data_IF_330091092561
#
_entry.id   IF_330091092561
#
_cell.length_a   1.000
_cell.length_b   1.000
_cell.length_c   1.000
_cell.angle_alpha   90.00
_cell.angle_beta   90.00
_cell.angle_gamma   90.00
#
_symmetry.space_group_name_H-M   'P 1'
#
loop_
_entity.id
_entity.type
_entity.pdbx_description
1 polymer ?
#
# COMPACT_ATOMS: atom_id res chain seq x y z
N UNK A 1 -16.56 51.23 -51.44
CA UNK A 1 -17.68 51.44 -51.39
C UNK A 1 -17.52 52.35 -49.80
N UNK A 2 -18.32 53.67 -49.32
CA UNK A 2 -19.52 53.55 -48.60
C UNK A 2 -19.77 53.00 -47.12
N UNK A 3 -20.02 53.18 -46.19
CA UNK A 3 -20.42 54.90 -45.87
C UNK A 3 -20.26 55.06 -44.26
N UNK A 4 -19.60 56.02 -43.76
CA UNK A 4 -20.27 57.47 -42.49
C UNK A 4 -20.75 56.79 -41.39
N UNK A 5 -20.28 57.55 -40.24
CA UNK A 5 -20.94 58.88 -39.83
C UNK A 5 -20.45 59.25 -38.22
N UNK A 6 -19.56 60.37 -38.22
CA UNK A 6 -19.86 61.87 -38.40
C UNK A 6 -20.27 62.74 -37.28
N UNK A 7 -19.92 63.20 -36.18
CA UNK A 7 -19.82 64.12 -35.65
C UNK A 7 -18.82 64.56 -35.09
N UNK A 8 -17.97 65.97 -35.89
CA UNK A 8 -17.78 67.67 -35.12
C UNK A 8 -18.62 67.63 -34.06
N UNK A 9 -17.79 68.73 -33.23
CA UNK A 9 -17.44 69.88 -33.92
C UNK A 9 -15.85 70.46 -32.96
N UNK A 10 -15.38 71.53 -33.31
CA UNK A 10 -14.16 72.56 -32.55
C UNK A 10 -14.91 72.70 -31.41
N UNK A 11 -13.96 73.98 -30.51
CA UNK A 11 -13.66 75.24 -30.34
C UNK A 11 -12.43 75.56 -28.99
N UNK A 12 -11.81 76.05 -29.02
CA UNK A 12 -10.69 77.19 -28.04
C UNK A 12 -11.55 77.30 -26.44
N UNK A 13 -10.84 77.30 -25.32
CA UNK A 13 -10.24 78.46 -25.32
C UNK A 13 -8.71 78.80 -24.37
N UNK A 14 -7.68 79.33 -24.10
CA UNK A 14 -6.74 79.63 -23.42
C UNK A 14 -6.94 81.15 -23.59
N UNK A 15 -6.12 81.82 -22.66
CA UNK A 15 -5.65 81.87 -20.81
C UNK A 15 -5.69 82.84 -19.91
N UNK A 16 -5.14 82.28 -18.97
CA UNK A 16 -4.72 83.76 -18.02
C UNK A 16 -5.59 84.78 -17.91
N UNK A 17 -6.17 84.96 -16.55
CA UNK A 17 -5.69 85.95 -15.37
C UNK A 17 -5.92 86.23 -14.01
N UNK A 18 -5.50 86.15 -13.29
CA UNK A 18 -5.60 86.47 -11.69
C UNK A 18 -6.94 87.37 -11.35
N UNK A 19 -7.21 87.00 -9.60
CA UNK A 19 -7.39 87.75 -8.76
C UNK A 19 -7.39 87.33 -7.62
N UNK A 20 -6.82 88.16 -6.64
CA UNK A 20 -7.00 88.12 -4.90
C UNK A 20 -7.72 86.93 -4.36
N UNK A 21 -7.12 86.11 -3.48
CA UNK A 21 -6.88 86.23 -1.94
C UNK A 21 -7.78 85.51 -0.78
N UNK A 22 -7.14 84.23 -0.89
CA UNK A 22 -7.53 83.55 1.02
C UNK A 22 -6.19 83.29 1.44
N UNK A 23 -6.00 83.02 2.76
CA UNK A 23 -4.98 82.17 2.81
C UNK A 23 -5.04 80.67 3.18
N UNK A 24 -3.99 79.92 2.88
CA UNK A 24 -3.71 78.38 3.76
C UNK A 24 -2.52 77.31 3.16
N UNK A 25 -1.93 77.89 3.87
CA UNK A 25 -0.49 77.57 3.73
C UNK A 25 -1.05 76.02 4.63
N UNK A 26 -1.03 75.00 3.71
CA UNK A 26 -1.50 73.53 3.90
C UNK A 26 0.20 73.29 3.51
N UNK A 27 0.94 73.09 5.07
CA UNK A 27 2.34 72.49 5.58
C UNK A 27 2.20 71.35 4.86
N UNK A 28 3.21 70.34 3.74
CA UNK A 28 3.10 69.18 3.60
C UNK A 28 4.04 68.62 4.94
N UNK A 29 3.34 68.10 5.50
CA UNK A 29 3.37 67.43 6.60
C UNK A 29 4.35 65.96 5.91
N UNK A 30 5.41 66.12 5.49
CA UNK A 30 6.45 64.78 4.75
C UNK A 30 6.01 63.93 6.33
N UNK A 31 5.51 62.77 6.06
CA UNK A 31 5.52 61.89 7.26
C UNK A 31 6.97 61.55 7.56
N UNK A 32 7.65 61.61 8.60
CA UNK A 32 8.20 61.11 9.06
C UNK A 32 9.02 59.68 8.50
N UNK A 33 10.52 60.23 7.65
CA UNK A 33 10.35 58.67 6.89
C UNK A 33 11.34 58.10 7.58
N UNK A 34 10.06 56.46 7.64
CA UNK A 34 10.31 55.57 8.90
C UNK A 34 11.16 54.81 7.94
N UNK A 35 12.69 54.78 7.87
CA UNK A 35 14.08 54.38 7.97
C UNK A 35 14.15 52.83 8.23
N UNK A 36 13.00 51.63 8.15
CA UNK A 36 13.00 50.42 8.96
C UNK A 36 14.19 49.63 8.44
N UNK A 37 14.11 48.71 9.36
CA UNK A 37 15.58 47.88 9.79
C UNK A 37 14.88 46.98 8.84
N UNK A 38 15.70 46.02 8.57
CA UNK A 38 15.67 44.58 8.82
C UNK A 38 14.95 43.60 9.59
N UNK A 39 14.12 42.78 9.35
CA UNK A 39 13.15 42.33 10.78
C UNK A 39 14.76 41.32 11.58
N UNK A 40 14.17 41.09 13.11
CA UNK A 40 14.87 40.20 13.58
C UNK A 40 14.40 39.03 14.29
N UNK A 41 15.05 37.74 14.10
CA UNK A 41 13.74 36.49 13.89
C UNK A 41 14.57 35.61 14.39
N UNK A 42 13.84 34.58 15.17
CA UNK A 42 14.76 32.92 15.43
C UNK A 42 14.57 31.89 14.73
N UNK A 43 14.94 31.13 14.03
CA UNK A 43 14.97 29.85 13.76
C UNK A 43 14.97 28.75 14.93
N UNK A 44 14.07 28.24 15.57
CA UNK A 44 14.13 27.12 16.42
C UNK A 44 14.41 25.89 15.97
N UNK A 45 14.79 25.00 16.89
CA UNK A 45 15.55 23.43 16.38
C UNK A 45 14.02 22.33 15.66
N UNK A 46 14.36 21.46 14.60
CA UNK A 46 13.92 20.66 13.89
C UNK A 46 12.68 19.96 14.85
N UNK A 47 11.53 19.55 14.77
CA UNK A 47 10.49 18.75 15.44
C UNK A 47 9.97 17.93 14.25
N UNK A 48 9.26 16.93 15.13
CA UNK A 48 8.76 15.74 13.62
C UNK A 48 9.36 15.25 12.42
N UNK A 49 11.08 14.89 13.01
CA UNK A 49 11.70 14.55 11.86
C UNK A 49 11.40 13.30 11.67
N UNK A 50 10.49 12.89 10.49
CA UNK A 50 10.64 11.43 9.59
C UNK A 50 12.02 11.49 8.26
N UNK A 51 11.43 10.19 7.64
CA UNK A 51 12.49 10.62 6.91
C UNK A 51 12.32 11.13 5.40
N UNK A 52 11.06 11.68 5.59
CA UNK A 52 10.68 12.49 3.98
C UNK A 52 10.05 13.95 4.48
N UNK A 53 10.26 14.53 5.89
CA UNK A 53 9.27 15.76 6.30
C UNK A 53 10.07 16.17 7.80
N UNK A 54 10.06 17.43 8.04
CA UNK A 54 10.60 17.78 8.98
C UNK A 54 9.39 19.24 9.55
N UNK A 55 9.21 19.20 10.40
CA UNK A 55 8.57 20.67 10.92
C UNK A 55 9.75 21.65 11.67
N UNK A 56 9.58 22.73 11.08
CA UNK A 56 10.82 24.04 11.57
C UNK A 56 9.77 25.17 12.23
N UNK A 57 10.12 25.87 12.88
CA UNK A 57 9.39 26.90 13.84
C UNK A 57 10.31 28.19 13.37
N UNK A 58 9.66 28.92 13.11
CA UNK A 58 9.97 30.54 12.74
C UNK A 58 9.48 31.30 13.89
N UNK A 59 10.41 32.21 14.79
CA UNK A 59 9.92 33.44 15.42
C UNK A 59 10.07 34.50 15.18
N UNK A 60 9.43 35.68 15.00
CA UNK A 60 9.71 37.00 14.47
C UNK A 60 9.87 37.83 15.66
N UNK A 61 10.96 38.34 16.16
CA UNK A 61 11.08 39.11 17.14
C UNK A 61 11.15 40.75 17.19
N UNK A 62 10.98 41.47 15.54
CA UNK A 62 11.31 42.37 15.64
C UNK A 62 10.80 42.05 13.65
N UNK A 63 9.65 43.58 13.51
CA UNK A 63 9.62 43.36 11.88
C UNK A 63 10.36 44.42 11.53
N UNK A 64 11.43 45.48 12.28
CA UNK A 64 12.28 46.33 11.24
C UNK A 64 11.80 47.65 11.45
N UNK A 65 10.35 47.57 12.13
CA UNK A 65 9.41 49.15 11.97
C UNK A 65 8.65 48.70 10.28
N UNK A 66 8.68 47.65 9.84
CA UNK A 66 7.78 47.81 8.74
C UNK A 66 7.07 46.50 8.23
N UNK A 67 5.93 46.18 7.86
CA UNK A 67 5.24 45.38 6.98
C UNK A 67 6.08 43.96 6.35
N UNK A 68 5.57 42.94 7.04
CA UNK A 68 6.14 41.87 6.62
C UNK A 68 5.06 41.35 5.58
N UNK A 69 6.50 41.25 4.49
CA UNK A 69 5.09 40.73 3.23
C UNK A 69 5.38 39.23 2.91
N UNK A 70 6.09 38.72 3.30
CA UNK A 70 6.42 36.56 3.39
C UNK A 70 6.97 36.51 4.62
N UNK A 71 6.79 35.15 5.04
CA UNK A 71 7.57 34.59 5.94
C UNK A 71 7.65 33.08 5.75
N UNK A 72 8.35 32.40 6.11
CA UNK A 72 8.81 30.98 5.97
C UNK A 72 10.40 30.62 5.94
N UNK A 73 10.42 29.33 6.05
CA UNK A 73 12.18 28.57 6.10
C UNK A 73 13.11 28.21 4.54
N UNK A 74 13.86 28.67 4.37
CA UNK A 74 15.26 28.58 3.63
C UNK A 74 15.78 27.17 3.46
N UNK A 75 15.67 25.70 3.01
CA UNK A 75 16.06 25.14 3.19
C UNK A 75 17.28 24.05 2.30
N UNK A 76 18.19 23.39 2.87
CA UNK A 76 19.06 22.20 1.29
C UNK A 76 19.80 21.79 2.74
N UNK A 77 20.35 20.95 1.39
CA UNK A 77 21.72 19.65 1.94
C UNK A 77 23.20 20.91 2.04
N UNK A 78 23.28 21.92 1.89
CA UNK A 78 24.29 22.69 1.87
C UNK A 78 23.95 23.67 3.24
N UNK A 79 25.17 24.18 3.86
CA UNK A 79 25.06 25.39 4.76
C UNK A 79 24.67 26.84 3.88
N UNK A 80 24.02 27.68 5.08
CA UNK A 80 23.51 29.13 4.97
C UNK A 80 22.88 28.64 3.39
N UNK A 81 21.50 27.86 3.80
CA UNK A 81 20.08 27.64 2.95
C UNK A 81 19.98 29.80 2.89
N UNK A 82 19.20 30.06 1.63
CA UNK A 82 19.19 31.38 1.41
C UNK A 82 17.68 31.51 0.64
N UNK A 83 16.57 32.50 0.68
CA UNK A 83 15.72 33.05 0.09
C UNK A 83 15.83 32.46 -1.77
N UNK A 84 16.74 32.80 -2.00
CA UNK A 84 17.12 32.36 -3.65
C UNK A 84 16.79 30.85 -3.90
N UNK A 85 17.13 29.87 -3.24
CA UNK A 85 17.13 28.43 -3.02
C UNK A 85 16.15 28.13 -2.65
N UNK A 86 15.70 27.07 -2.46
CA UNK A 86 14.90 26.07 -2.01
C UNK A 86 14.37 26.35 -0.86
N UNK A 87 12.86 26.97 -0.42
CA UNK A 87 12.10 27.42 0.25
C UNK A 87 10.69 26.82 0.51
N UNK A 88 10.38 26.94 1.96
CA UNK A 88 8.63 26.69 2.02
C UNK A 88 7.98 28.12 2.67
N UNK A 89 6.95 28.75 2.38
CA UNK A 89 6.44 30.16 3.07
C UNK A 89 5.31 29.27 4.11
N UNK A 90 5.28 30.17 5.42
CA UNK A 90 4.45 29.83 6.05
C UNK A 90 3.10 28.85 6.10
N UNK A 91 2.87 27.99 6.79
CA UNK A 91 1.24 27.60 6.30
C UNK A 91 0.43 27.82 7.95
N UNK A 92 0.92 28.63 8.20
CA UNK A 92 0.71 28.75 9.95
C UNK A 92 1.07 29.59 10.47
N UNK A 93 0.30 30.70 11.08
CA UNK A 93 1.03 32.23 11.71
C UNK A 93 0.46 32.22 12.82
N UNK A 94 1.08 32.43 14.30
CA UNK A 94 0.08 32.72 15.72
C UNK A 94 0.25 33.99 15.89
N UNK A 95 -0.84 34.42 16.72
CA UNK A 95 -0.28 35.60 17.79
C UNK A 95 1.05 35.83 18.62
N UNK A 96 2.09 36.68 18.30
CA UNK A 96 3.29 36.45 18.93
C UNK A 96 4.10 36.57 18.24
N UNK A 97 4.10 36.32 16.77
CA UNK A 97 5.45 36.34 15.57
C UNK A 97 5.72 35.14 15.31
N UNK A 98 5.39 33.71 15.88
CA UNK A 98 5.78 32.53 15.52
C UNK A 98 4.96 32.11 14.29
N UNK A 99 5.46 31.37 13.34
CA UNK A 99 5.28 30.75 12.53
C UNK A 99 5.54 29.00 12.02
N UNK A 100 4.75 28.63 11.39
CA UNK A 100 5.27 26.84 11.35
C UNK A 100 5.52 26.68 9.76
N UNK A 101 6.24 25.81 9.65
CA UNK A 101 6.95 25.34 8.07
C UNK A 101 6.93 23.54 8.55
N UNK A 102 5.89 23.23 7.33
CA UNK A 102 6.08 21.67 6.92
C UNK A 102 7.09 21.30 6.01
N UNK A 103 8.33 21.17 6.33
CA UNK A 103 8.71 20.62 4.93
C UNK A 103 8.62 18.96 4.43
N UNK A 104 8.36 18.83 3.52
CA UNK A 104 8.40 17.69 3.05
C UNK A 104 8.60 17.08 1.52
N UNK A 105 8.65 15.68 0.88
CA UNK A 105 9.65 15.13 0.17
C UNK A 105 11.03 15.52 0.14
N UNK A 106 11.72 15.62 1.72
CA UNK A 106 13.05 15.19 1.95
C UNK A 106 13.35 13.53 1.41
N UNK A 107 14.25 13.82 1.48
CA UNK A 107 15.51 13.12 1.13
C UNK A 107 15.60 11.70 2.54
N UNK A 108 15.71 10.70 2.44
CA UNK A 108 16.06 9.96 3.74
C UNK A 108 17.30 9.76 3.97
N UNK A 109 17.67 9.62 5.59
CA UNK A 109 18.88 9.44 6.05
C UNK A 109 19.64 10.53 5.98
N UNK A 110 19.53 11.71 5.62
CA UNK A 110 20.42 12.99 5.06
C UNK A 110 20.06 14.03 5.90
N UNK A 111 21.16 14.92 5.99
CA UNK A 111 21.14 16.06 6.73
C UNK A 111 20.62 17.32 6.10
N UNK A 112 20.07 18.03 6.72
CA UNK A 112 19.41 19.28 6.00
C UNK A 112 19.61 20.61 7.47
N UNK A 113 19.95 21.80 6.48
CA UNK A 113 20.18 22.99 6.72
C UNK A 113 18.80 23.90 6.86
N UNK A 114 18.42 24.48 8.06
CA UNK A 114 17.40 25.19 7.68
C UNK A 114 17.45 26.67 8.27
N UNK A 115 16.74 27.46 7.94
CA UNK A 115 16.53 29.19 8.45
C UNK A 115 15.13 29.74 8.09
N UNK A 116 15.11 30.13 9.31
CA UNK A 116 13.58 31.12 9.26
C UNK A 116 14.27 32.15 8.33
N UNK A 117 13.21 33.01 7.49
CA UNK A 117 13.44 34.06 6.99
C UNK A 117 11.85 34.64 6.63
N UNK A 118 12.09 36.45 6.86
CA UNK A 118 10.67 37.24 6.70
C UNK A 118 11.13 38.41 5.99
N UNK A 119 10.66 38.88 4.90
CA UNK A 119 10.83 39.69 4.03
C UNK A 119 9.84 41.12 4.60
N UNK A 120 10.92 42.19 4.62
CA UNK A 120 9.55 43.19 4.82
C UNK A 120 10.48 44.34 3.45
N UNK A 121 9.95 45.69 3.54
CA UNK A 121 10.24 46.74 3.02
C UNK A 121 12.00 46.84 2.44
N UNK A 122 12.36 46.20 3.47
CA UNK A 122 14.28 46.86 3.42
C UNK A 122 15.13 45.14 3.01
N UNK A 123 13.96 44.13 2.77
CA UNK A 123 14.99 43.50 2.10
C UNK A 123 14.21 41.77 2.74
N UNK A 124 15.56 40.47 2.65
CA UNK A 124 15.18 39.30 3.61
C UNK A 124 15.89 39.52 4.91
N UNK A 125 15.28 39.26 5.86
CA UNK A 125 15.68 39.26 6.67
C UNK A 125 15.86 37.60 7.24
N UNK A 126 16.96 36.99 8.11
CA UNK A 126 16.72 35.67 8.10
C UNK A 126 17.65 35.48 10.14
N UNK A 127 16.93 34.30 10.31
CA UNK A 127 17.35 33.39 11.47
C UNK A 127 18.81 32.89 11.64
N UNK A 128 18.72 32.72 12.62
CA UNK A 128 20.30 31.80 12.89
C UNK A 128 20.13 30.24 12.39
N UNK A 129 20.87 29.54 11.67
CA UNK A 129 20.95 28.10 11.49
C UNK A 129 20.22 27.14 11.94
N UNK A 130 19.76 26.37 11.79
CA UNK A 130 19.74 24.90 12.50
C UNK A 130 20.24 23.79 11.48
N UNK A 131 20.63 22.53 11.99
CA UNK A 131 21.15 21.54 11.18
C UNK A 131 20.28 20.34 12.32
N UNK A 132 19.49 18.91 10.78
CA UNK A 132 19.04 18.40 11.12
C UNK A 132 18.85 16.86 10.25
N UNK A 133 18.85 15.36 10.43
CA UNK A 133 19.32 14.59 10.22
C UNK A 133 17.78 13.80 9.83
N UNK A 134 17.10 13.77 8.60
CA UNK A 134 16.10 12.85 8.56
C UNK A 134 16.02 11.23 8.41
N UNK A 135 15.22 10.57 9.38
CA UNK A 135 15.13 9.70 9.47
C UNK A 135 15.61 8.31 8.52
N UNK A 136 15.88 7.20 8.63
CA UNK A 136 15.85 6.06 7.67
C UNK A 136 15.04 5.95 6.78
N UNK A 137 14.93 5.57 5.33
CA UNK A 137 13.59 5.18 4.94
C UNK A 137 12.83 3.89 5.17
N UNK A 138 11.58 3.57 5.81
CA UNK A 138 11.14 2.61 6.50
C UNK A 138 10.99 1.51 4.89
N UNK A 139 11.42 0.52 5.53
CA UNK A 139 11.41 -0.91 4.08
C UNK A 139 10.06 -2.06 4.06
N UNK A 140 9.93 -1.79 3.12
CA UNK A 140 8.26 -2.75 2.84
C UNK A 140 8.50 -3.73 3.08
N UNK A 141 7.10 -5.22 4.33
CA UNK A 141 7.51 -6.15 4.80
C UNK A 141 6.39 -6.76 4.59
N UNK A 142 6.92 -7.88 3.71
CA UNK A 142 5.81 -9.15 3.59
C UNK A 142 5.82 -10.48 4.58
N UNK A 143 4.57 -11.05 4.94
CA UNK A 143 4.33 -11.83 5.82
C UNK A 143 3.83 -12.95 5.13
N UNK A 144 3.95 -13.95 5.96
CA UNK A 144 2.54 -15.11 5.30
C UNK A 144 1.29 -14.80 6.36
N UNK A 145 -0.16 -14.90 6.11
CA UNK A 145 -0.75 -15.05 6.79
C UNK A 145 -1.22 -15.94 7.64
N UNK A 146 -2.46 -16.11 8.73
CA UNK A 146 -2.57 -17.28 8.62
C UNK A 146 -3.14 -18.36 8.19
N UNK A 147 -3.85 -18.59 6.95
CA UNK A 147 -4.12 -19.20 5.75
C UNK A 147 -2.37 -20.37 5.43
N UNK A 148 -2.14 -21.49 6.22
CA UNK A 148 -1.30 -22.50 5.50
C UNK A 148 -1.45 -23.79 5.28
N UNK A 149 -2.20 -23.76 4.30
CA UNK A 149 -2.98 -25.04 4.01
C UNK A 149 -2.10 -26.02 3.03
N UNK A 150 -1.60 -27.44 3.66
CA UNK A 150 -0.70 -28.61 2.59
C UNK A 150 -1.63 -29.58 1.90
N UNK A 151 -1.72 -29.25 0.74
CA UNK A 151 -2.25 -30.67 -0.37
C UNK A 151 -0.82 -31.75 -0.41
N UNK A 152 -0.94 -32.45 -0.86
CA UNK A 152 0.37 -33.38 -1.67
C UNK A 152 1.29 -32.57 -2.67
N UNK A 153 0.70 -32.24 -3.80
CA UNK A 153 1.02 -31.75 -4.41
C UNK A 153 0.60 -29.51 -4.70
N UNK A 154 0.11 -29.28 -3.42
CA UNK A 154 -0.10 -27.93 -3.29
C UNK A 154 0.37 -27.38 -2.23
N UNK A 155 0.32 -25.71 -1.82
CA UNK A 155 0.42 -25.44 -0.78
C UNK A 155 -0.54 -24.10 -1.17
N UNK A 156 -1.35 -23.74 -0.31
CA UNK A 156 -2.24 -22.58 -0.07
C UNK A 156 -1.99 -21.75 1.11
N UNK A 157 -0.96 -20.34 0.91
CA UNK A 157 -0.75 -19.34 1.69
C UNK A 157 -1.88 -18.45 1.40
N UNK A 158 -2.10 -17.43 2.35
CA UNK A 158 -2.22 -16.28 2.47
C UNK A 158 -1.12 -15.34 2.78
N UNK A 159 -0.75 -14.27 1.94
CA UNK A 159 0.28 -12.92 2.15
C UNK A 159 -0.11 -11.92 1.93
N UNK A 160 0.31 -11.26 3.04
CA UNK A 160 0.31 -9.89 3.44
C UNK A 160 1.37 -8.68 3.25
N UNK A 161 1.15 -7.91 2.83
CA UNK A 161 2.12 -6.66 2.98
C UNK A 161 1.61 -5.63 4.03
N UNK A 162 1.97 -6.05 5.16
CA UNK A 162 2.36 -5.38 6.78
C UNK A 162 2.33 -4.45 6.62
N UNK A 163 3.93 -3.98 6.08
CA UNK A 163 4.52 -2.48 6.32
C UNK A 163 4.65 -2.00 4.45
N UNK A 164 4.34 -0.98 4.37
CA UNK A 164 4.79 -0.13 2.49
C UNK A 164 5.83 0.25 2.59
N UNK A 165 6.01 0.77 3.86
CA UNK A 165 7.32 1.42 4.01
C UNK A 165 7.56 2.89 2.89
N UNK A 166 8.92 3.53 3.19
CA UNK A 166 8.94 4.75 2.14
C UNK A 166 9.36 4.38 0.98
N UNK A 167 10.05 3.01 0.89
CA UNK A 167 10.49 2.58 -0.52
C UNK A 167 9.38 2.38 -1.78
N UNK A 168 9.67 2.70 -2.94
CA UNK A 168 8.95 2.00 -3.94
C UNK A 168 8.93 0.66 -4.33
N UNK A 169 7.99 0.16 -4.36
CA UNK A 169 7.95 -1.40 -4.45
C UNK A 169 7.65 -1.67 -5.97
N UNK A 170 8.60 -2.44 -6.49
CA UNK A 170 8.20 -2.89 -8.11
C UNK A 170 7.52 -4.26 -8.01
N UNK A 171 7.79 -5.18 -7.20
CA UNK A 171 7.33 -6.69 -7.41
C UNK A 171 7.68 -7.29 -6.27
N UNK A 172 6.23 -7.43 -5.94
CA UNK A 172 5.67 -8.78 -4.78
C UNK A 172 5.50 -10.71 -4.94
N UNK A 173 5.71 -11.02 -4.14
CA UNK A 173 5.65 -12.53 -4.30
C UNK A 173 5.95 -13.15 -3.52
N UNK A 174 6.21 -15.01 -3.76
CA UNK A 174 7.20 -15.77 -2.88
C UNK A 174 8.04 -16.48 -3.37
N UNK A 175 9.09 -16.52 -3.07
CA UNK A 175 10.07 -17.46 -3.75
C UNK A 175 9.98 -18.69 -2.37
N UNK A 176 10.40 -20.02 -2.52
CA UNK A 176 10.10 -21.22 -2.35
C UNK A 176 11.44 -22.53 -2.79
N UNK A 177 12.07 -23.20 -2.06
CA UNK A 177 13.08 -24.35 -2.19
C UNK A 177 12.39 -25.33 -1.10
N UNK A 178 13.11 -26.46 -1.45
CA UNK A 178 13.32 -27.69 -0.63
C UNK A 178 14.74 -27.62 0.29
N UNK A 179 15.51 -26.51 0.18
CA UNK A 179 16.83 -25.72 0.65
C UNK A 179 16.16 -24.69 1.55
N UNK A 180 17.15 -24.34 2.76
CA UNK A 180 16.32 -23.47 3.74
C UNK A 180 16.82 -22.23 3.04
N UNK A 181 16.37 -20.90 3.29
CA UNK A 181 16.70 -19.26 2.23
C UNK A 181 16.60 -19.22 1.20
N UNK A 182 15.45 -19.58 0.72
CA UNK A 182 15.09 -19.09 -0.80
C UNK A 182 15.29 -17.95 -1.00
N UNK A 183 15.49 -17.61 -2.07
CA UNK A 183 15.99 -16.68 -3.18
C UNK A 183 15.22 -15.77 -4.22
N UNK A 184 15.53 -15.43 -5.21
CA UNK A 184 14.45 -14.69 -6.24
C UNK A 184 15.26 -15.53 -7.33
N UNK A 185 16.36 -16.07 -7.22
CA UNK A 185 16.77 -17.15 -8.24
C UNK A 185 16.65 -18.76 -7.64
N UNK A 186 15.59 -18.90 -6.89
CA UNK A 186 15.10 -20.05 -6.98
C UNK A 186 13.24 -20.71 -7.36
N UNK A 187 12.88 -21.30 -7.15
CA UNK A 187 11.46 -20.90 -7.60
C UNK A 187 10.29 -19.66 -7.23
N UNK A 188 10.50 -18.90 -8.12
CA UNK A 188 10.00 -18.14 -7.81
C UNK A 188 8.46 -17.29 -8.00
N UNK A 189 7.64 -16.71 -7.65
CA UNK A 189 5.91 -16.71 -7.87
C UNK A 189 5.96 -15.16 -8.00
N UNK A 190 6.41 -14.61 -8.52
CA UNK A 190 6.00 -13.28 -9.13
C UNK A 190 4.53 -12.45 -9.52
N UNK A 191 4.38 -11.08 -8.83
CA UNK A 191 3.36 -10.89 -8.73
C UNK A 191 3.65 -8.80 -8.87
N UNK A 192 3.67 -8.38 -10.27
CA UNK A 192 4.12 -7.01 -10.78
C UNK A 192 2.96 -6.19 -10.36
N UNK A 193 1.62 -6.39 -10.30
CA UNK A 193 0.67 -5.32 -8.80
C UNK A 193 0.97 -5.83 -7.48
N UNK A 194 1.24 -4.36 -6.73
CA UNK A 194 1.43 -4.77 -5.58
C UNK A 194 -0.08 -5.21 -5.06
N UNK A 195 -0.43 -5.84 -4.23
CA UNK A 195 -1.64 -5.65 -3.38
C UNK A 195 -1.09 -5.84 -1.88
N UNK A 196 -1.91 -5.18 -1.00
CA UNK A 196 -1.83 -5.64 0.40
C UNK A 196 -2.29 -6.74 0.99
N UNK A 197 -2.80 -7.41 -0.02
CA UNK A 197 -3.11 -8.80 0.52
C UNK A 197 -3.27 -9.76 -0.31
N UNK A 198 -2.66 -10.80 -0.87
CA UNK A 198 -3.45 -11.71 -2.11
C UNK A 198 -3.28 -13.14 -1.30
N UNK A 199 -4.11 -14.03 -2.09
CA UNK A 199 -3.59 -15.57 -1.83
C UNK A 199 -3.23 -16.49 -2.69
N UNK A 200 -2.11 -16.72 -2.96
CA UNK A 200 -1.10 -17.96 -3.69
C UNK A 200 -1.62 -19.28 -3.10
N UNK A 201 -1.54 -20.12 -4.74
CA UNK A 201 -1.52 -22.00 -4.72
C UNK A 201 -0.22 -22.02 -5.19
N UNK A 202 0.61 -22.61 -4.27
CA UNK A 202 2.19 -23.48 -5.40
C UNK A 202 1.60 -24.79 -5.42
N UNK A 203 2.15 -25.36 -6.58
CA UNK A 203 1.57 -26.40 -7.61
C UNK A 203 2.52 -27.39 -7.89
N UNK A 204 2.57 -28.33 -8.17
CA UNK A 204 3.55 -29.16 -8.71
C UNK A 204 4.63 -29.90 -7.81
N UNK A 205 3.74 -29.40 -6.70
CA UNK A 205 5.25 -30.10 -5.41
C UNK A 205 5.13 -31.43 -5.32
N UNK A 206 6.27 -32.04 -4.60
CA UNK A 206 6.72 -33.49 -4.00
C UNK A 206 5.88 -33.69 -3.02
N UNK A 207 5.20 -34.81 -3.14
CA UNK A 207 4.63 -35.61 -1.69
C UNK A 207 5.29 -35.66 -0.60
N UNK A 208 4.54 -35.42 0.83
CA UNK A 208 5.40 -35.88 2.01
C UNK A 208 7.03 -35.21 2.07
N UNK A 209 7.21 -33.59 1.54
CA UNK A 209 8.45 -32.86 1.24
C UNK A 209 8.15 -31.56 1.95
N UNK A 210 9.41 -31.31 2.64
CA UNK A 210 9.54 -30.55 3.71
C UNK A 210 9.85 -28.84 2.40
N UNK A 211 9.30 -28.01 2.57
CA UNK A 211 9.52 -26.82 1.86
C UNK A 211 9.93 -25.33 2.54
N UNK A 212 11.10 -24.58 2.52
CA UNK A 212 11.07 -23.30 2.98
C UNK A 212 10.23 -22.40 2.03
N UNK A 213 9.84 -21.58 2.71
CA UNK A 213 9.00 -20.30 1.92
C UNK A 213 9.16 -19.31 2.40
N UNK A 214 9.62 -17.95 1.86
CA UNK A 214 9.51 -16.88 1.67
C UNK A 214 8.87 -15.56 0.72
N UNK A 215 8.12 -14.77 1.33
CA UNK A 215 7.59 -13.25 0.52
C UNK A 215 8.61 -12.51 0.47
N UNK A 216 8.67 -12.08 -0.38
CA UNK A 216 9.67 -10.87 -1.14
C UNK A 216 9.20 -9.75 -1.21
N UNK A 217 9.96 -8.44 -1.79
CA UNK A 217 9.03 -7.52 -2.12
C UNK A 217 10.27 -7.12 -2.91
N UNK A 218 10.63 -6.27 -3.89
CA UNK A 218 11.48 -5.73 -4.96
C UNK A 218 11.77 -4.33 -5.27
N UNK A 219 12.66 -3.94 -4.49
CA UNK A 219 12.41 -2.05 -4.50
C UNK A 219 13.93 -1.73 -5.00
N UNK A 220 13.72 -0.48 -5.95
CA UNK A 220 15.13 0.14 -6.24
C UNK A 220 16.71 0.10 -5.68
N UNK A 221 16.65 -0.69 -4.25
CA UNK A 221 17.60 -0.61 -3.35
C UNK A 221 17.93 -2.48 -3.24
N UNK A 222 17.09 -3.33 -3.98
CA UNK A 222 17.61 -4.29 -4.14
C UNK A 222 16.19 -4.98 -3.70
N UNK A 223 16.29 -6.72 -3.12
CA UNK A 223 15.40 -7.50 -2.90
C UNK A 223 15.38 -7.66 -0.97
N UNK A 224 14.22 -7.41 -1.12
CA UNK A 224 13.89 -7.62 0.66
C UNK A 224 12.84 -8.54 0.65
N UNK A 225 13.40 -9.29 1.56
CA UNK A 225 12.84 -10.91 1.80
C UNK A 225 12.04 -11.02 3.22
N UNK A 226 10.77 -11.30 3.43
CA UNK A 226 10.14 -11.58 5.08
C UNK A 226 10.82 -12.59 5.81
N UNK A 227 10.47 -12.85 6.53
CA UNK A 227 10.62 -14.18 7.60
C UNK A 227 10.46 -15.70 7.20
N UNK A 228 11.33 -16.55 7.13
CA UNK A 228 11.05 -18.33 6.47
C UNK A 228 10.23 -18.41 7.19
N UNK A 229 9.31 -19.23 6.62
CA UNK A 229 8.70 -19.87 7.00
C UNK A 229 8.27 -22.09 6.49
N UNK A 230 7.98 -22.20 7.22
CA UNK A 230 8.97 -24.05 6.53
C UNK A 230 7.23 -25.01 6.81
N UNK A 231 6.67 -25.59 5.82
CA UNK A 231 5.42 -26.54 5.81
C UNK A 231 5.86 -27.67 4.66
N UNK A 232 5.74 -28.41 4.97
CA UNK A 232 5.66 -30.20 4.47
C UNK A 232 4.54 -29.88 3.81
N UNK A 233 4.41 -30.64 2.66
CA UNK A 233 3.37 -31.33 1.82
C UNK A 233 2.88 -32.74 2.49
N UNK A 234 1.65 -32.92 2.37
CA UNK A 234 1.35 -34.23 3.09
C UNK A 234 1.47 -34.94 2.53
N UNK A 235 1.67 -36.88 2.65
CA UNK A 235 1.45 -37.94 1.94
C UNK A 235 0.39 -37.89 1.34
N UNK A 236 0.42 -38.30 0.07
CA UNK A 236 -0.26 -38.48 -1.64
C UNK A 236 -1.68 -39.86 -0.52
N UNK A 237 -2.63 -39.27 -0.49
CA UNK A 237 -3.48 -40.14 -0.46
C UNK A 237 -3.58 -41.67 -1.07
N UNK A 238 -4.64 -42.52 -0.87
CA UNK A 238 -4.98 -43.92 -1.85
C UNK A 238 -6.41 -44.21 -1.54
N UNK A 239 -7.03 -43.13 -1.87
CA UNK A 239 -8.82 -43.54 -2.13
C UNK A 239 -9.20 -43.98 -4.00
N UNK A 240 -9.92 -44.57 -3.58
CA UNK A 240 -10.01 -45.60 -4.77
C UNK A 240 -11.60 -46.11 -4.47
N UNK A 241 -11.99 -46.36 -6.10
CA UNK A 241 -13.31 -46.74 -5.90
C UNK A 241 -13.50 -47.65 -7.21
N UNK A 242 -14.41 -48.64 -6.79
CA UNK A 242 -15.43 -49.50 -7.51
C UNK A 242 -16.56 -48.90 -7.71
N UNK A 243 -17.30 -49.27 -9.14
CA UNK A 243 -18.59 -49.20 -9.42
C UNK A 243 -19.98 -50.16 -9.94
N UNK A 244 -20.50 -50.45 -8.98
CA UNK A 244 -21.90 -51.58 -9.55
C UNK A 244 -22.65 -50.76 -10.45
N UNK A 245 -22.55 -50.84 -12.11
CA UNK A 245 -23.38 -49.78 -12.69
C UNK A 245 -24.44 -50.55 -13.23
N UNK A 246 -24.90 -52.02 -12.08
CA UNK A 246 -26.75 -52.53 -12.48
C UNK A 246 -27.52 -51.90 -12.59
N UNK A 247 -28.38 -51.87 -14.02
CA UNK A 247 -29.81 -50.90 -13.74
C UNK A 247 -29.26 -49.61 -14.28
N UNK A 248 -28.05 -48.77 -14.29
CA UNK A 248 -28.14 -47.34 -14.43
C UNK A 248 -27.86 -47.36 -16.07
N UNK A 249 -28.64 -46.27 -16.69
CA UNK A 249 -28.53 -46.03 -18.10
C UNK A 249 -27.16 -44.93 -18.25
N UNK A 250 -26.61 -45.08 -19.47
CA UNK A 250 -25.19 -44.73 -19.88
C UNK A 250 -25.32 -42.94 -19.28
N UNK A 251 -26.03 -42.13 -19.01
CA UNK A 251 -25.69 -40.92 -18.46
C UNK A 251 -25.98 -40.89 -16.80
N UNK A 252 -26.38 -41.74 -16.39
CA UNK A 252 -26.13 -42.10 -14.72
C UNK A 252 -25.13 -42.84 -14.73
N UNK A 253 -24.55 -43.61 -15.34
CA UNK A 253 -22.95 -43.90 -15.44
C UNK A 253 -22.04 -42.91 -15.51
N UNK A 254 -22.09 -42.23 -16.91
CA UNK A 254 -21.35 -40.88 -16.55
C UNK A 254 -21.34 -39.95 -15.57
N UNK A 255 -22.31 -39.72 -14.75
CA UNK A 255 -22.52 -38.53 -13.92
C UNK A 255 -22.02 -39.17 -12.59
N UNK A 256 -22.33 -40.34 -11.98
CA UNK A 256 -21.80 -41.26 -11.05
C UNK A 256 -20.27 -41.27 -11.68
N UNK A 257 -19.66 -41.71 -12.08
CA UNK A 257 -18.40 -42.00 -12.26
C UNK A 257 -17.71 -40.62 -12.27
N UNK A 258 -18.05 -39.70 -13.13
CA UNK A 258 -17.29 -37.84 -12.82
C UNK A 258 -17.79 -37.75 -11.22
N UNK A 259 -18.43 -38.16 -10.61
CA UNK A 259 -18.51 -37.43 -9.27
C UNK A 259 -17.88 -38.15 -8.20
N UNK A 260 -17.44 -39.41 -8.53
CA UNK A 260 -16.07 -40.67 -8.41
C UNK A 260 -14.91 -40.28 -8.57
N UNK A 261 -14.97 -39.96 -9.56
CA UNK A 261 -13.12 -39.14 -9.74
C UNK A 261 -12.81 -37.97 -9.47
N UNK A 262 -13.88 -37.09 -9.57
CA UNK A 262 -13.63 -35.83 -8.76
C UNK A 262 -13.96 -35.85 -6.98
N UNK A 263 -14.09 -36.67 -6.51
CA UNK A 263 -13.77 -37.46 -5.33
C UNK A 263 -12.77 -37.80 -4.98
N UNK A 264 -12.28 -39.10 -5.35
CA UNK A 264 -11.06 -39.79 -5.59
C UNK A 264 -9.76 -38.27 -6.08
N UNK A 265 -9.83 -37.48 -6.90
CA UNK A 265 -9.15 -36.62 -6.74
C UNK A 265 -9.03 -35.68 -6.14
N UNK A 266 -10.18 -35.01 -5.40
CA UNK A 266 -9.65 -34.54 -4.26
C UNK A 266 -9.15 -35.30 -2.91
N UNK A 267 -9.73 -36.19 -2.60
CA UNK A 267 -9.09 -36.97 -1.19
C UNK A 267 -7.64 -37.57 -1.60
N UNK A 268 -7.03 -37.91 -2.88
CA UNK A 268 -5.60 -38.11 -2.96
C UNK A 268 -4.25 -36.92 -3.10
N UNK A 269 -5.26 -35.71 -3.28
CA UNK A 269 -4.33 -34.54 -3.16
C UNK A 269 -4.51 -33.76 -2.10
N UNK A 270 -5.50 -33.70 -1.15
CA UNK A 270 -6.11 -33.18 -0.16
C UNK A 270 -6.02 -33.66 0.91
N UNK A 271 -5.94 -34.94 1.08
CA UNK A 271 -6.01 -35.94 2.52
C UNK A 271 -4.79 -37.13 2.44
N UNK A 272 -4.18 -37.47 3.15
CA UNK A 272 -3.37 -38.35 3.67
C UNK A 272 -4.67 -40.18 3.58
N UNK A 273 -6.17 -40.21 3.16
CA UNK A 273 -6.57 -41.19 3.57
C UNK A 273 -6.17 -42.26 2.42
N UNK A 274 -6.35 -43.34 2.81
CA UNK A 274 -6.35 -44.80 2.27
C UNK A 274 -7.50 -45.51 2.12
N UNK A 275 -8.36 -45.70 1.38
CA UNK A 275 -9.85 -46.00 1.05
C UNK A 275 -10.26 -46.75 0.45
N UNK A 276 -10.71 -47.90 0.03
CA UNK A 276 -11.79 -48.59 -1.07
C UNK A 276 -12.51 -48.60 -1.04
N UNK A 277 -13.94 -47.83 -1.91
CA UNK A 277 -15.18 -47.85 -1.40
C UNK A 277 -15.59 -48.32 -2.56
N UNK A 278 -16.94 -49.43 -2.63
CA UNK A 278 -18.03 -49.70 -3.70
C UNK A 278 -19.18 -49.03 -3.46
N UNK A 279 -19.23 -47.94 -5.06
CA UNK A 279 -20.16 -47.73 -5.57
C UNK A 279 -21.14 -48.60 -6.07
N UNK A 280 -22.68 -47.92 -5.84
CA UNK A 280 -23.45 -49.63 -6.28
C UNK A 280 -24.68 -47.97 -7.09
N UNK A 281 -25.89 -48.10 -8.24
CA UNK A 281 -26.87 -47.71 -8.31
C UNK A 281 -27.80 -48.52 -7.82
N UNK A 282 -28.71 -47.80 -6.91
CA UNK A 282 -29.59 -47.70 -6.37
C UNK A 282 -30.53 -47.09 -6.75
N UNK A 283 -31.73 -47.33 -6.96
CA UNK A 283 -32.95 -46.47 -8.50
C UNK A 283 -33.90 -46.49 -6.75
N UNK A 284 -33.77 -46.88 -5.90
CA UNK A 284 -34.55 -47.06 -4.44
C UNK A 284 -34.00 -45.85 -3.46
N UNK A 285 -32.86 -45.65 -3.54
CA UNK A 285 -32.24 -44.62 -2.64
C UNK A 285 -32.92 -43.37 -2.90
N UNK A 286 -33.00 -42.63 -2.41
CA UNK A 286 -33.86 -41.13 -2.92
C UNK A 286 -32.53 -40.56 -2.99
N UNK A 287 -31.76 -40.01 -2.22
CA UNK A 287 -30.23 -39.59 -1.81
C UNK A 287 -28.83 -40.53 -2.48
N UNK A 288 -28.74 -40.74 -1.35
CA UNK A 288 -27.08 -41.28 -1.46
C UNK A 288 -27.36 -41.92 0.22
N UNK A 289 -26.76 -43.31 0.11
CA UNK A 289 -26.21 -44.38 1.59
C UNK A 289 -25.29 -44.87 1.51
N UNK A 290 -24.64 -44.97 2.55
CA UNK A 290 -23.59 -45.20 2.70
C UNK A 290 -23.02 -46.55 4.25
N UNK A 291 -22.11 -47.08 3.94
CA UNK A 291 -21.52 -48.17 5.95
C UNK A 291 -20.18 -48.07 5.94
N UNK A 292 -19.67 -48.24 6.89
CA UNK A 292 -18.25 -48.46 7.35
C UNK A 292 -17.49 -49.45 6.53
N UNK A 293 -18.00 -50.29 5.70
CA UNK A 293 -16.99 -51.02 5.08
C UNK A 293 -17.12 -50.68 4.04
N UNK A 294 -17.24 -49.27 3.33
CA UNK A 294 -16.98 -48.57 1.98
C UNK A 294 -17.96 -49.08 1.02
N UNK A 295 -19.01 -49.37 1.49
CA UNK A 295 -20.25 -49.81 0.27
C UNK A 295 -20.96 -48.13 0.50
N UNK A 296 -21.38 -47.84 -0.81
CA UNK A 296 -22.14 -46.21 -1.37
C UNK A 296 -23.44 -46.85 -2.03
N UNK A 297 -24.40 -46.36 -1.61
CA UNK A 297 -25.11 -46.30 -2.79
C UNK A 297 -25.77 -45.33 -3.41
N UNK A 298 -25.97 -44.88 -4.55
CA UNK A 298 -25.87 -43.29 -5.42
C UNK A 298 -27.65 -43.73 -5.89
N UNK A 299 -28.80 -42.69 -5.60
CA UNK A 299 -29.94 -42.79 -6.07
C UNK A 299 -30.29 -42.18 -7.65
N UNK A 300 -31.46 -42.58 -7.93
CA UNK A 300 -31.74 -42.49 -9.61
C UNK A 300 -31.80 -41.01 -9.76
N UNK A 301 -31.82 -39.44 -8.53
CA UNK A 301 -32.09 -38.28 -8.63
C UNK A 301 -30.51 -37.57 -9.08
N UNK A 302 -30.37 -37.77 -10.15
CA UNK A 302 -29.65 -36.58 -10.99
C UNK A 302 -28.73 -35.29 -10.22
N UNK A 303 -30.14 -34.88 -9.62
CA UNK A 303 -29.12 -33.79 -9.09
C UNK A 303 -28.57 -34.00 -7.76
N UNK A 304 -28.47 -35.13 -7.27
CA UNK A 304 -27.67 -36.15 -6.30
C UNK A 304 -26.23 -36.87 -6.71
N UNK A 305 -26.17 -37.04 -8.13
CA UNK A 305 -25.34 -37.51 -8.78
C UNK A 305 -24.16 -36.66 -8.87
N UNK A 306 -23.61 -36.04 -7.74
CA UNK A 306 -22.55 -34.67 -8.39
C UNK A 306 -21.06 -35.19 -7.10
N UNK A 307 -20.26 -34.18 -7.38
CA UNK A 307 -19.27 -34.67 -6.56
C UNK A 307 -19.36 -34.18 -4.87
N UNK A 308 -20.06 -33.43 -4.64
CA UNK A 308 -20.44 -32.82 -3.43
C UNK A 308 -20.63 -34.25 -2.38
N UNK A 309 -21.95 -35.28 -3.28
CA UNK A 309 -22.47 -35.89 -2.48
C UNK A 309 -21.57 -37.00 -2.72
N UNK A 310 -20.75 -37.45 -3.39
CA UNK A 310 -19.82 -38.42 -3.59
C UNK A 310 -18.49 -38.12 -2.77
N UNK A 311 -18.17 -36.96 -2.15
CA UNK A 311 -17.45 -36.56 -0.78
C UNK A 311 -17.86 -36.40 0.37
N UNK A 312 -18.96 -36.28 0.64
CA UNK A 312 -20.18 -36.60 1.56
C UNK A 312 -20.22 -38.34 2.55
N UNK A 313 -20.11 -39.03 1.19
CA UNK A 313 -20.76 -40.31 1.97
C UNK A 313 -19.32 -40.86 1.64
N UNK A 314 -18.46 -40.42 0.90
CA UNK A 314 -17.17 -40.90 1.17
C UNK A 314 -16.56 -40.59 2.55
N UNK A 315 -16.67 -39.60 3.32
CA UNK A 315 -16.25 -38.94 4.62
C UNK A 315 -17.38 -40.10 5.99
N UNK A 316 -18.58 -40.35 5.53
CA UNK A 316 -19.36 -40.69 6.71
C UNK A 316 -18.39 -41.43 7.73
N UNK A 317 -18.16 -41.01 8.75
CA UNK A 317 -17.56 -41.95 9.52
C UNK A 317 -15.98 -41.74 9.91
N UNK A 318 -15.78 -40.95 9.22
CA UNK A 318 -13.85 -41.05 9.64
C UNK A 318 -13.24 -39.61 9.92
N UNK A 319 -14.45 -38.88 10.07
CA UNK A 319 -14.45 -37.40 10.56
C UNK A 319 -13.88 -37.43 12.01
N UNK A 320 -13.82 -38.85 13.09
CA UNK A 320 -13.49 -38.78 14.10
C UNK A 320 -12.43 -38.83 15.02
N UNK A 321 -11.36 -39.37 13.37
CA UNK A 321 -9.87 -39.50 14.11
C UNK A 321 -8.65 -38.71 13.85
N UNK A 322 -9.61 -37.66 12.25
CA UNK A 322 -8.66 -36.74 11.81
C UNK A 322 -8.41 -35.35 13.14
N UNK A 323 -9.63 -34.91 13.70
CA UNK A 323 -9.68 -34.24 14.89
C UNK A 323 -8.81 -34.56 15.91
N UNK A 324 -8.10 -35.37 15.80
CA UNK A 324 -7.18 -36.08 17.54
C UNK A 324 -6.04 -35.84 17.32
N UNK A 325 -5.55 -35.12 16.15
CA UNK A 325 -3.80 -35.12 15.97
C UNK A 325 -3.35 -33.53 16.28
N UNK A 326 -4.21 -33.05 16.50
CA UNK A 326 -4.25 -31.15 16.63
C UNK A 326 -4.77 -31.51 18.38
N UNK A 327 -4.44 -31.67 19.27
CA UNK A 327 -4.15 -31.62 20.91
C UNK A 327 -2.64 -31.73 21.43
#
# INVERSE_FOLDING_TARGET
MKKSIDLFLMLLFVICSCSSGSSSEVAEVEEPDNVGELATLKTNEAEEIAAKQAVIWGMLEDNGGSSVFERGVCYGTTANPNYEGTKKIASVTKGSGEFKVELTNLEGSMVYYARAYVINKKGVAYGNQVSFKTADLASPLLVLGTIKVAGAHDLFLDVILKEHGDLAIQEIGLVYNTATKPTIADNKIARSKVEDKFKERIRNLKPETLYYVRPYAVTPGGVLYGEEFVISTIKKGNFTYSFNQNGADAATVTRIKAAFDLATTYYNNFTSIVKHVTVNYSPGTPTADANFSGWINMGANASYQKAGTAKRFSLHHECFNIARHES
#
